data_IF_827334619424
#
_entry.id   IF_827334619424
#
_cell.length_a   1.000
_cell.length_b   1.000
_cell.length_c   1.000
_cell.angle_alpha   90.00
_cell.angle_beta   90.00
_cell.angle_gamma   90.00
#
_symmetry.space_group_name_H-M   'P 1'
#
loop_
_entity.id
_entity.type
_entity.pdbx_description
1 polymer ?
#
# COMPACT_ATOMS: atom_id res chain seq x y z
N UNK A 1 -20.43 17.24 -4.92
CA UNK A 1 -19.05 16.35 -4.90
C UNK A 1 -18.12 16.04 -5.76
N UNK A 2 -17.10 16.32 -6.17
CA UNK A 2 -16.28 15.87 -7.42
C UNK A 2 -16.43 13.66 -7.00
N UNK A 3 -16.12 12.96 -8.05
CA UNK A 3 -16.23 11.94 -8.27
C UNK A 3 -15.12 11.28 -7.22
N UNK A 4 -14.05 11.93 -7.41
CA UNK A 4 -12.83 11.64 -6.24
C UNK A 4 -12.78 12.10 -5.22
N UNK A 5 -13.94 12.54 -4.52
CA UNK A 5 -14.02 13.07 -3.05
C UNK A 5 -15.44 12.36 -2.73
N UNK A 6 -15.88 11.78 -3.64
CA UNK A 6 -17.02 10.72 -3.30
C UNK A 6 -16.53 9.41 -3.26
N UNK A 7 -15.00 8.83 -3.91
CA UNK A 7 -14.20 7.58 -3.46
C UNK A 7 -13.44 7.76 -2.55
N UNK A 8 -12.86 9.20 -2.13
CA UNK A 8 -12.27 8.79 -1.19
C UNK A 8 -12.76 8.62 0.87
N UNK A 9 -14.28 9.12 0.41
CA UNK A 9 -15.07 9.49 1.13
C UNK A 9 -15.74 7.77 1.75
N UNK A 10 -15.93 6.85 0.45
CA UNK A 10 -15.91 5.60 0.47
C UNK A 10 -14.62 4.59 0.82
N UNK A 11 -13.45 4.71 0.27
CA UNK A 11 -12.64 4.30 1.19
C UNK A 11 -12.33 4.48 2.70
N UNK A 12 -12.43 5.95 3.09
CA UNK A 12 -11.88 6.42 4.23
C UNK A 12 -12.61 5.43 5.08
N UNK A 13 -14.12 5.13 5.13
CA UNK A 13 -14.77 4.78 5.74
C UNK A 13 -14.92 3.11 6.15
N UNK A 14 -13.84 2.90 5.43
CA UNK A 14 -12.82 1.16 5.13
C UNK A 14 -11.96 1.32 5.48
N UNK A 15 -11.38 2.13 6.10
CA UNK A 15 -9.92 2.47 6.72
C UNK A 15 -8.71 2.59 5.92
N UNK A 16 -9.38 2.73 4.00
CA UNK A 16 -8.16 3.15 3.45
C UNK A 16 -8.08 3.92 2.85
N UNK A 17 -6.94 4.63 2.39
CA UNK A 17 -6.45 6.32 1.78
C UNK A 17 -6.49 5.83 0.37
N UNK A 18 -7.28 7.32 0.14
CA UNK A 18 -6.75 7.75 -1.15
C UNK A 18 -5.72 8.71 -1.34
N UNK A 19 -4.35 8.23 -1.77
CA UNK A 19 -2.90 8.77 -1.56
C UNK A 19 -3.01 9.71 -2.55
N UNK A 20 -3.59 9.59 -3.63
CA UNK A 20 -3.14 10.48 -5.24
C UNK A 20 -3.93 10.21 -6.18
N UNK A 21 -4.28 11.05 -6.95
CA UNK A 21 -4.52 10.72 -8.69
C UNK A 21 -3.17 11.36 -9.73
N UNK A 22 -3.19 11.02 -10.43
CA UNK A 22 -2.07 10.85 -11.52
C UNK A 22 -2.16 10.63 -13.10
N UNK A 23 -1.33 10.72 -13.75
CA UNK A 23 -1.48 10.95 -15.36
C UNK A 23 -0.81 9.92 -15.20
N UNK A 24 -1.59 8.75 -16.17
CA UNK A 24 -0.98 7.36 -16.28
C UNK A 24 0.45 7.24 -17.16
N UNK A 25 0.32 8.62 -17.83
CA UNK A 25 1.44 8.36 -19.14
C UNK A 25 3.09 8.96 -18.09
N UNK A 26 2.66 9.19 -16.98
CA UNK A 26 4.09 9.78 -16.27
C UNK A 26 4.90 8.46 -15.63
N UNK A 27 4.25 7.39 -15.31
CA UNK A 27 4.61 6.18 -14.68
C UNK A 27 4.90 5.01 -16.02
N UNK A 28 4.14 5.81 -16.70
CA UNK A 28 4.76 4.87 -18.62
C UNK A 28 6.13 5.32 -18.65
N UNK A 29 5.92 6.54 -19.11
CA UNK A 29 7.35 7.19 -19.52
C UNK A 29 8.87 7.24 -18.48
N UNK A 30 8.21 6.68 -17.31
CA UNK A 30 9.63 6.70 -16.55
C UNK A 30 9.58 4.80 -16.51
N UNK A 31 8.81 4.13 -16.95
CA UNK A 31 9.22 2.43 -16.93
C UNK A 31 9.61 2.41 -18.26
N UNK A 32 9.48 3.36 -19.50
CA UNK A 32 10.31 3.22 -21.11
C UNK A 32 11.63 3.49 -20.41
N UNK A 33 11.77 5.18 -19.83
CA UNK A 33 13.03 5.81 -19.80
C UNK A 33 13.89 4.77 -19.08
N UNK A 34 13.53 3.97 -17.74
CA UNK A 34 14.32 3.32 -17.14
C UNK A 34 14.55 2.00 -17.52
N UNK A 35 13.80 1.54 -18.92
CA UNK A 35 13.86 -0.02 -19.34
C UNK A 35 13.43 -0.92 -18.45
N UNK A 36 12.55 -0.80 -17.32
CA UNK A 36 11.64 -1.37 -16.41
C UNK A 36 11.17 -3.00 -16.72
N UNK A 37 11.40 -4.22 -16.53
CA UNK A 37 10.37 -5.24 -16.59
C UNK A 37 9.10 -5.37 -16.24
N UNK A 38 8.19 -3.99 -15.89
CA UNK A 38 7.15 -3.80 -15.36
C UNK A 38 6.10 -3.64 -17.05
N UNK A 39 4.84 -3.83 -16.18
CA UNK A 39 3.45 -3.29 -17.05
C UNK A 39 3.55 -2.23 -17.38
N UNK A 40 2.94 -1.39 -18.74
CA UNK A 40 2.90 -0.14 -18.27
C UNK A 40 1.64 0.08 -18.58
N UNK A 41 0.74 1.16 -18.00
CA UNK A 41 -0.53 1.36 -18.05
C UNK A 41 -1.44 1.79 -18.61
N UNK A 42 -0.62 1.98 -19.98
CA UNK A 42 -1.57 2.78 -21.37
C UNK A 42 -2.43 1.68 -21.93
N UNK A 43 -2.73 0.46 -21.22
CA UNK A 43 -3.77 -0.21 -22.22
C UNK A 43 -4.72 0.13 -22.91
N UNK A 44 -5.62 0.96 -22.41
CA UNK A 44 -7.23 1.36 -23.11
C UNK A 44 -7.05 2.53 -24.00
N UNK A 45 -6.16 2.10 -24.99
CA UNK A 45 -6.71 2.89 -26.48
C UNK A 45 -6.64 4.22 -26.51
N UNK A 46 -6.32 5.14 -27.42
CA UNK A 46 -6.13 6.65 -27.24
C UNK A 46 -6.99 7.31 -25.89
N UNK A 47 -6.41 8.10 -25.61
CA UNK A 47 -7.25 9.02 -24.79
C UNK A 47 -6.50 9.75 -23.68
N UNK A 48 -6.64 10.43 -22.71
CA UNK A 48 -6.39 10.67 -21.35
C UNK A 48 -6.48 10.12 -20.56
N UNK A 49 -5.62 9.49 -19.52
CA UNK A 49 -6.14 8.69 -18.82
C UNK A 49 -5.32 8.82 -17.17
N UNK A 50 -6.21 8.59 -16.20
CA UNK A 50 -5.89 9.04 -15.09
C UNK A 50 -5.79 7.84 -14.29
N UNK A 51 -4.92 7.42 -13.43
CA UNK A 51 -4.33 6.96 -12.84
C UNK A 51 -4.68 7.07 -10.85
N UNK A 52 -5.04 6.26 -9.96
CA UNK A 52 -5.58 6.71 -8.85
C UNK A 52 -4.47 5.67 -7.92
N UNK A 53 -3.69 6.19 -6.96
CA UNK A 53 -3.48 5.51 -5.99
C UNK A 53 -4.00 5.27 -4.59
N UNK A 54 -4.13 4.08 -4.15
CA UNK A 54 -4.92 3.61 -3.40
C UNK A 54 -4.03 3.23 -2.60
N UNK A 55 -3.76 3.40 -1.32
CA UNK A 55 -2.85 2.91 -0.24
C UNK A 55 -3.41 2.17 1.40
N UNK A 56 -3.20 1.94 2.49
CA UNK A 56 -3.69 1.99 3.64
C UNK A 56 -3.05 2.26 4.57
N UNK A 57 -2.98 3.18 5.38
CA UNK A 57 -2.99 3.39 6.83
C UNK A 57 -2.76 2.39 7.87
N UNK A 58 -2.56 2.97 9.31
CA UNK A 58 -3.00 2.25 10.51
C UNK A 58 -4.36 2.26 10.52
N UNK A 59 -5.20 2.84 9.95
CA UNK A 59 -7.06 3.02 10.11
C UNK A 59 -7.53 1.62 9.31
N UNK A 60 -6.88 1.30 8.51
CA UNK A 60 -7.26 -0.02 8.06
C UNK A 60 -7.57 -0.97 9.10
N UNK A 61 -6.55 -1.30 10.36
CA UNK A 61 -6.70 -2.51 11.06
C UNK A 61 -8.11 -2.28 12.01
N UNK A 62 -8.66 -1.67 11.90
CA UNK A 62 -9.53 -1.39 12.79
C UNK A 62 -10.89 -1.75 11.99
N UNK A 63 -11.24 -0.78 10.84
CA UNK A 63 -12.28 -1.86 10.69
C UNK A 63 -12.23 -3.40 9.26
N UNK A 64 -10.73 -3.72 9.42
CA UNK A 64 -10.59 -4.91 9.14
C UNK A 64 -10.71 -5.94 10.26
N UNK A 65 -10.58 -5.93 10.81
CA UNK A 65 -10.86 -6.65 12.67
C UNK A 65 -11.74 -6.63 12.57
N UNK A 66 -12.97 -5.40 12.32
CA UNK A 66 -14.44 -5.74 12.66
C UNK A 66 -14.88 -6.31 11.68
N UNK A 67 -14.61 -6.50 10.49
CA UNK A 67 -14.92 -7.20 9.51
C UNK A 67 -14.62 -8.73 9.64
N UNK A 68 -13.78 -9.03 9.65
CA UNK A 68 -13.86 -10.52 10.65
C UNK A 68 -14.53 -10.70 11.43
N UNK A 69 -14.80 -10.00 12.57
CA UNK A 69 -15.71 -10.52 13.63
C UNK A 69 -16.98 -10.80 13.07
N UNK A 70 -17.40 -10.10 11.75
CA UNK A 70 -18.78 -9.85 11.40
C UNK A 70 -18.55 -11.04 10.37
N UNK A 71 -17.74 -10.99 9.61
CA UNK A 71 -17.69 -11.98 8.48
C UNK A 71 -16.45 -13.31 8.51
N UNK A 72 -17.83 -14.76 8.97
CA UNK A 72 -17.20 -15.68 9.42
C UNK A 72 -16.09 -16.46 8.23
N UNK A 73 -16.56 -16.17 6.85
CA UNK A 73 -16.40 -16.45 5.60
C UNK A 73 -15.19 -15.84 5.37
N UNK A 74 -14.68 -14.45 5.27
CA UNK A 74 -13.97 -13.67 5.07
C UNK A 74 -12.61 -14.00 6.43
N UNK A 75 -13.46 -14.34 7.58
CA UNK A 75 -12.71 -14.94 8.84
C UNK A 75 -11.94 -16.54 8.08
N UNK A 76 -12.54 -17.26 7.63
CA UNK A 76 -12.09 -18.69 7.58
C UNK A 76 -11.42 -18.31 6.05
N UNK A 77 -10.84 -17.16 5.37
CA UNK A 77 -10.16 -17.18 3.92
C UNK A 77 -8.46 -17.20 4.61
N UNK A 78 -7.86 -17.75 3.35
CA UNK A 78 -6.52 -18.05 3.37
C UNK A 78 -5.65 -16.65 3.35
N UNK A 79 -5.97 -15.26 2.36
CA UNK A 79 -5.88 -14.01 2.50
C UNK A 79 -6.42 -12.73 3.12
N UNK A 80 -7.34 -13.17 4.26
CA UNK A 80 -8.26 -12.38 4.66
C UNK A 80 -8.09 -10.87 4.05
N UNK A 81 -6.94 -10.06 4.40
CA UNK A 81 -6.55 -8.88 4.51
C UNK A 81 -6.78 -8.15 2.94
N UNK A 82 -5.99 -9.49 1.91
CA UNK A 82 -6.24 -9.39 0.19
C UNK A 82 -7.34 -8.96 0.27
N UNK A 83 -8.56 -10.18 0.31
CA UNK A 83 -9.37 -9.94 0.33
C UNK A 83 -10.16 -8.72 0.66
N UNK A 84 -10.40 -8.75 2.00
CA UNK A 84 -11.04 -7.64 2.29
C UNK A 84 -10.84 -6.27 1.43
N UNK A 85 -9.08 -5.97 1.56
CA UNK A 85 -9.26 -4.87 0.64
C UNK A 85 -9.33 -4.47 -0.70
N UNK A 86 -9.30 -5.62 -1.60
CA UNK A 86 -9.39 -6.31 -3.14
C UNK A 86 -10.97 -5.79 -2.91
N UNK A 87 -12.22 -6.38 -2.29
CA UNK A 87 -13.45 -6.37 -2.41
C UNK A 87 -13.65 -4.80 -2.12
N UNK A 88 -13.25 -3.93 -0.89
CA UNK A 88 -13.94 -2.83 -0.75
C UNK A 88 -13.47 -2.01 -1.26
N UNK A 89 -11.96 -1.65 -2.10
CA UNK A 89 -11.96 -1.58 -3.29
C UNK A 89 -12.20 -1.07 -4.14
N UNK A 90 -13.08 -2.56 -4.74
CA UNK A 90 -13.64 -2.35 -5.84
C UNK A 90 -15.10 -2.16 -5.84
N UNK A 91 -15.70 -2.42 -4.57
CA UNK A 91 -16.71 -2.39 -4.50
C UNK A 91 -16.86 -0.65 -4.58
N UNK A 92 -16.04 0.19 -3.73
CA UNK A 92 -16.20 1.64 -3.93
C UNK A 92 -15.81 2.06 -5.21
N UNK A 93 -15.19 1.87 -6.36
CA UNK A 93 -14.38 2.02 -7.69
C UNK A 93 -15.56 2.31 -8.51
N UNK A 94 -16.24 0.63 -8.52
CA UNK A 94 -17.86 0.24 -9.30
C UNK A 94 -19.12 1.44 -8.89
N UNK A 95 -19.40 1.74 -7.90
CA UNK A 95 -19.95 2.70 -7.36
C UNK A 95 -19.69 4.40 -7.70
N UNK A 96 -18.45 4.53 -7.84
CA UNK A 96 -18.35 6.12 -8.62
C UNK A 96 -17.81 6.10 -10.06
N UNK A 97 -17.56 4.69 -10.21
CA UNK A 97 -17.25 5.01 -11.66
C UNK A 97 -17.76 4.09 -12.65
N UNK A 98 -18.67 3.49 -12.30
CA UNK A 98 -19.63 2.23 -12.92
C UNK A 98 -19.91 2.59 -14.51
N UNK A 99 -19.92 3.93 -14.75
CA UNK A 99 -20.06 4.41 -16.22
C UNK A 99 -18.47 4.23 -17.30
N UNK A 100 -17.63 4.21 -16.52
CA UNK A 100 -16.24 4.46 -16.95
C UNK A 100 -15.52 2.69 -17.03
N UNK A 101 -14.43 2.55 -18.18
CA UNK A 101 -13.86 1.65 -18.02
C UNK A 101 -12.67 1.54 -17.22
N UNK A 102 -12.27 0.50 -16.49
CA UNK A 102 -11.61 0.47 -15.36
C UNK A 102 -10.98 -0.65 -15.46
N UNK A 103 -9.51 -0.54 -15.11
CA UNK A 103 -8.81 -1.66 -14.77
C UNK A 103 -7.94 -1.35 -13.24
N UNK A 104 -7.83 -2.65 -12.35
CA UNK A 104 -7.53 -2.61 -10.90
C UNK A 104 -6.40 -3.45 -10.83
N UNK A 105 -5.16 -2.73 -10.56
CA UNK A 105 -4.13 -3.50 -10.00
C UNK A 105 -3.70 -3.17 -8.47
N UNK A 106 -3.03 -4.78 -8.27
CA UNK A 106 -2.53 -4.66 -6.80
C UNK A 106 -1.66 -5.35 -6.68
N UNK A 107 -1.37 -4.64 -5.20
CA UNK A 107 0.47 -4.81 -4.87
C UNK A 107 1.36 -5.93 -5.23
N UNK A 108 -0.02 -7.03 -4.61
CA UNK A 108 0.32 -8.29 -5.07
C UNK A 108 0.38 -9.08 -6.40
N UNK A 109 -0.17 -8.16 -6.99
CA UNK A 109 -0.07 -9.08 -8.83
C UNK A 109 1.39 -9.17 -9.36
N UNK A 110 1.61 -10.59 -10.21
CA UNK A 110 2.68 -10.47 -10.73
C UNK A 110 2.61 -10.91 -12.33
N UNK A 111 3.96 -10.79 -12.69
CA UNK A 111 3.64 -12.01 -14.33
C UNK A 111 3.24 -10.64 -14.92
N UNK A 112 2.51 -10.58 -15.98
CA UNK A 112 1.77 -9.75 -17.15
C UNK A 112 0.86 -8.39 -16.31
N UNK A 113 0.58 -8.68 -15.14
CA UNK A 113 0.04 -7.90 -14.40
C UNK A 113 0.93 -6.59 -13.43
N UNK A 114 2.35 -7.15 -13.06
CA UNK A 114 2.97 -6.09 -12.13
C UNK A 114 2.99 -5.33 -12.47
N UNK A 115 3.00 -4.40 -11.47
CA UNK A 115 3.00 -2.81 -11.96
C UNK A 115 3.80 -2.67 -10.40
N UNK A 116 5.11 -1.15 -10.94
CA UNK A 116 5.29 -1.16 -10.22
C UNK A 116 5.55 0.01 -8.85
N UNK A 117 4.56 -0.37 -8.19
CA UNK A 117 3.87 0.47 -7.07
C UNK A 117 4.60 1.95 -6.60
N UNK A 118 5.70 1.33 -6.23
CA UNK A 118 6.15 2.49 -5.57
C UNK A 118 7.26 3.22 -6.52
N UNK A 119 7.27 2.70 -7.89
CA UNK A 119 7.48 3.74 -8.71
C UNK A 119 6.68 4.90 -8.77
N UNK A 120 5.50 4.50 -9.18
CA UNK A 120 3.78 5.17 -9.20
C UNK A 120 3.84 6.33 -7.72
N UNK A 121 4.20 6.33 -6.80
CA UNK A 121 4.49 6.79 -5.74
C UNK A 121 5.60 8.09 -5.82
N UNK A 122 6.36 7.20 -6.26
CA UNK A 122 7.61 8.31 -6.54
C UNK A 122 7.23 9.28 -7.63
N UNK A 123 6.73 8.72 -8.89
CA UNK A 123 6.15 10.37 -10.10
C UNK A 123 5.22 10.73 -9.38
N UNK A 124 4.52 10.43 -8.36
CA UNK A 124 3.41 11.07 -7.89
C UNK A 124 3.32 12.34 -6.93
N UNK A 125 4.82 12.13 -6.42
CA UNK A 125 5.84 12.66 -5.24
C UNK A 125 6.46 13.74 -6.10
N UNK A 126 7.09 13.23 -7.25
CA UNK A 126 7.93 14.19 -7.73
C UNK A 126 7.27 15.13 -8.98
N UNK A 127 6.36 14.26 -9.89
CA UNK A 127 5.73 15.51 -10.66
C UNK A 127 4.80 15.51 -10.35
N UNK A 128 4.30 17.11 -9.10
CA UNK A 128 3.48 17.71 -8.93
C UNK A 128 2.22 18.10 -10.05
N UNK A 129 1.04 17.93 -9.39
CA UNK A 129 0.03 18.18 -10.51
C UNK A 129 0.09 19.95 -10.46
N UNK A 130 0.24 20.01 -11.91
CA UNK A 130 -0.59 21.77 -12.48
C UNK A 130 -1.90 20.88 -13.50
N UNK A 131 -2.82 21.04 -13.00
CA UNK A 131 -3.94 20.84 -12.99
C UNK A 131 -4.59 21.70 -14.12
N UNK A 132 -4.95 21.02 -15.48
CA UNK A 132 -6.51 21.97 -16.36
C UNK A 132 -7.52 20.95 -16.48
N UNK A 133 -7.27 19.93 -15.55
CA UNK A 133 -8.90 19.28 -15.34
C UNK A 133 -9.82 19.49 -13.97
N UNK A 134 -10.87 20.17 -13.93
CA UNK A 134 -11.45 20.78 -13.17
C UNK A 134 -11.67 20.11 -12.03
N UNK A 135 -11.50 19.02 -11.36
CA UNK A 135 -11.27 17.99 -10.50
C UNK A 135 -9.79 17.97 -9.82
N UNK A 136 -8.66 18.16 -10.59
CA UNK A 136 -7.19 18.24 -9.72
C UNK A 136 -6.99 19.55 -9.23
N UNK A 137 -5.79 19.38 -8.04
CA UNK A 137 -5.50 20.19 -7.05
C UNK A 137 -4.57 21.09 -8.45
N UNK A 138 -4.16 22.48 -8.48
CA UNK A 138 -3.98 23.17 -9.84
C UNK A 138 -2.55 23.72 -9.66
N UNK A 139 -1.69 23.32 -8.75
CA UNK A 139 -0.48 23.31 -8.54
C UNK A 139 0.54 22.56 -7.59
N UNK A 140 1.87 21.96 -8.26
CA UNK A 140 2.48 21.06 -7.00
C UNK A 140 2.64 21.15 -5.83
N UNK A 141 2.50 20.55 -4.76
CA UNK A 141 3.72 21.17 -3.20
C UNK A 141 5.30 21.12 -3.71
N UNK A 142 5.88 21.90 -3.19
CA UNK A 142 7.17 22.12 -3.93
C UNK A 142 7.75 20.79 -3.18
N UNK A 143 8.95 20.56 -4.10
CA UNK A 143 9.51 19.15 -3.79
C UNK A 143 10.00 19.09 -2.71
N UNK A 144 9.60 18.28 -1.84
CA UNK A 144 9.45 17.89 -0.09
C UNK A 144 11.16 17.79 -0.17
N UNK A 145 12.14 18.31 0.96
CA UNK A 145 13.57 17.66 0.99
C UNK A 145 13.45 16.26 1.75
N UNK A 146 14.41 15.88 1.60
CA UNK A 146 14.32 14.02 2.29
C UNK A 146 13.88 14.67 3.30
N UNK A 147 12.62 13.46 3.72
CA UNK A 147 12.46 13.82 5.20
C UNK A 147 13.48 13.15 5.98
N UNK A 148 14.36 12.38 5.81
CA UNK A 148 15.16 11.76 6.32
C UNK A 148 16.57 12.69 6.79
N UNK A 149 17.09 12.68 7.93
CA UNK A 149 17.96 12.96 8.07
C UNK A 149 19.24 12.29 8.04
N UNK A 150 20.73 12.64 7.66
CA UNK A 150 21.60 11.59 7.67
C UNK A 150 22.14 10.63 8.64
N UNK A 151 21.55 10.97 10.10
CA UNK A 151 21.48 10.42 11.59
C UNK A 151 20.65 9.19 10.98
N UNK A 152 19.26 9.21 10.84
CA UNK A 152 18.21 8.35 10.14
C UNK A 152 18.87 7.60 9.25
N UNK A 153 19.18 7.97 7.71
CA UNK A 153 19.53 6.80 7.02
C UNK A 153 21.20 6.49 7.54
N UNK A 154 21.71 6.59 8.12
CA UNK A 154 22.80 5.70 9.06
C UNK A 154 21.97 4.83 10.13
N UNK A 155 21.29 5.24 10.57
CA UNK A 155 20.53 3.95 11.78
C UNK A 155 19.65 3.07 10.52
N UNK A 156 19.19 3.64 9.75
CA UNK A 156 18.34 2.62 8.93
C UNK A 156 19.25 1.59 8.03
N UNK A 157 20.48 1.96 7.79
CA UNK A 157 21.58 0.99 7.07
C UNK A 157 21.80 -0.01 8.02
N UNK A 158 22.41 0.25 9.77
CA UNK A 158 22.39 -0.41 10.34
C UNK A 158 21.33 -1.33 11.22
N UNK A 159 20.04 -0.83 10.94
CA UNK A 159 18.86 -1.38 10.95
C UNK A 159 18.81 -2.42 10.13
N UNK A 160 19.15 -2.18 8.48
CA UNK A 160 18.86 -3.19 7.46
C UNK A 160 20.07 -4.06 7.51
N UNK A 161 21.20 -3.98 7.98
CA UNK A 161 22.48 -4.63 7.55
C UNK A 161 21.89 -5.95 9.33
N UNK A 162 21.60 -5.62 10.45
CA UNK A 162 21.06 -6.39 11.63
C UNK A 162 19.71 -7.27 10.93
N UNK A 163 19.06 -7.12 9.94
CA UNK A 163 18.02 -7.88 9.84
C UNK A 163 17.97 -9.21 8.65
N UNK A 164 19.09 -8.57 7.43
CA UNK A 164 19.51 -9.16 6.50
C UNK A 164 20.68 -10.37 7.42
N UNK A 165 21.40 -9.82 8.45
CA UNK A 165 22.31 -10.96 8.91
C UNK A 165 21.02 -12.18 9.98
N UNK A 166 19.89 -11.66 10.20
CA UNK A 166 19.08 -12.33 10.75
C UNK A 166 18.26 -13.21 10.02
N UNK A 167 17.93 -13.00 8.98
CA UNK A 167 17.42 -13.35 7.47
C UNK A 167 17.98 -14.90 7.03
N UNK A 168 17.21 -16.03 6.87
CA UNK A 168 17.93 -16.77 5.44
C UNK A 168 17.32 -16.11 4.21
N UNK A 169 18.82 -15.38 3.42
CA UNK A 169 19.11 -14.99 2.39
C UNK A 169 18.30 -15.64 1.21
N UNK A 170 18.33 -16.93 1.21
CA UNK A 170 17.87 -18.06 0.13
C UNK A 170 16.32 -17.73 0.13
N UNK A 171 15.62 -17.21 1.40
CA UNK A 171 14.22 -17.57 1.52
C UNK A 171 13.48 -16.03 2.07
N UNK A 172 14.90 -15.02 1.69
CA UNK A 172 14.11 -13.74 2.00
C UNK A 172 12.81 -13.18 1.68
N UNK A 173 12.42 -13.16 -0.13
CA UNK A 173 11.56 -13.17 -0.37
C UNK A 173 9.85 -14.10 0.15
N UNK A 174 10.12 -14.81 0.83
CA UNK A 174 8.82 -15.76 1.91
C UNK A 174 9.29 -15.20 3.14
N UNK A 175 10.31 -14.45 3.65
CA UNK A 175 9.95 -14.05 5.25
C UNK A 175 9.03 -13.02 4.99
N UNK A 176 9.39 -12.08 3.86
CA UNK A 176 9.21 -10.43 3.79
C UNK A 176 7.65 -10.65 3.48
N UNK A 177 6.90 -11.73 3.18
CA UNK A 177 5.82 -11.61 2.34
C UNK A 177 5.23 -12.22 3.75
N UNK A 178 5.90 -12.85 4.47
CA UNK A 178 4.94 -13.80 5.71
C UNK A 178 4.65 -14.83 5.40
N UNK A 179 5.11 -15.69 4.47
CA UNK A 179 4.83 -17.09 4.00
C UNK A 179 5.53 -17.98 4.42
N UNK A 180 6.44 -17.18 5.03
CA UNK A 180 7.70 -18.25 6.56
C UNK A 180 6.47 -18.91 7.21
N UNK A 181 7.06 -20.66 7.40
CA UNK A 181 5.90 -21.26 8.14
C UNK A 181 6.45 -20.84 9.33
N UNK A 182 7.37 -20.30 10.07
CA UNK A 182 7.67 -20.27 11.25
C UNK A 182 7.01 -18.39 11.75
N UNK A 183 5.89 -18.86 12.09
CA UNK A 183 4.88 -18.19 12.57
C UNK A 183 4.94 -17.27 14.25
N UNK A 184 6.35 -17.98 14.35
CA UNK A 184 6.90 -17.50 15.94
C UNK A 184 8.63 -16.68 15.77
N UNK A 185 9.06 -16.33 14.42
CA UNK A 185 10.07 -15.64 14.59
C UNK A 185 10.16 -14.44 14.83
N UNK A 186 10.88 -14.08 15.95
CA UNK A 186 10.81 -12.74 15.43
C UNK A 186 11.13 -11.83 14.90
N UNK A 187 12.07 -12.34 13.75
CA UNK A 187 12.30 -11.76 13.08
C UNK A 187 12.19 -10.45 12.58
N UNK A 188 11.15 -10.37 12.10
CA UNK A 188 10.21 -9.71 11.50
C UNK A 188 10.65 -8.48 12.22
N UNK A 189 10.79 -8.47 13.64
CA UNK A 189 10.75 -6.92 14.52
C UNK A 189 12.51 -6.02 14.00
N UNK A 190 13.26 -6.93 13.63
CA UNK A 190 14.77 -6.27 12.68
C UNK A 190 13.89 -5.71 11.64
N UNK A 191 13.21 -5.92 10.97
CA UNK A 191 12.76 -5.50 9.77
C UNK A 191 11.76 -4.41 9.74
N UNK A 192 10.99 -3.83 10.95
CA UNK A 192 10.15 -3.46 11.70
C UNK A 192 10.83 -2.01 11.98
N UNK A 193 12.06 -2.52 12.61
CA UNK A 193 13.31 -1.54 13.19
C UNK A 193 13.14 -0.59 12.06
N UNK A 194 13.45 -1.06 11.31
CA UNK A 194 13.66 -0.30 9.77
C UNK A 194 13.10 0.80 9.36
N UNK A 195 11.53 0.71 9.96
CA UNK A 195 10.85 1.24 9.62
C UNK A 195 10.73 3.11 10.91
N UNK A 196 10.90 2.06 11.77
CA UNK A 196 10.61 3.11 12.87
C UNK A 196 12.61 3.82 12.97
N UNK A 197 12.48 3.91 12.07
CA UNK A 197 14.75 4.61 12.08
C UNK A 197 14.21 6.22 12.06
N UNK A 198 12.77 6.78 10.68
CA UNK A 198 12.40 7.58 10.60
C UNK A 198 11.56 8.13 12.09
N UNK A 199 11.92 9.72 11.61
CA UNK A 199 10.92 10.25 12.91
C UNK A 199 10.09 10.47 12.51
N UNK A 200 10.10 11.09 11.36
CA UNK A 200 9.11 11.39 10.90
C UNK A 200 7.37 10.55 10.70
N UNK A 201 6.92 10.85 11.03
CA UNK A 201 5.34 10.26 10.98
C UNK A 201 5.35 9.03 11.83
N UNK A 202 6.05 8.56 13.27
CA UNK A 202 6.04 7.75 13.81
C UNK A 202 4.85 7.68 14.62
N UNK A 203 3.84 8.89 14.86
CA UNK A 203 2.76 9.14 15.14
C UNK A 203 1.56 8.39 14.31
N UNK A 204 2.05 7.79 12.94
CA UNK A 204 1.47 7.28 12.22
C UNK A 204 1.55 5.33 12.07
N UNK A 205 2.90 5.04 13.01
CA UNK A 205 3.06 3.82 13.30
C UNK A 205 1.90 2.70 13.38
N UNK A 206 2.15 1.90 12.78
CA UNK A 206 1.28 0.23 12.97
C UNK A 206 1.14 0.03 14.42
N UNK A 207 -0.01 -0.56 14.92
CA UNK A 207 -0.01 -1.45 16.20
C UNK A 207 0.92 -2.31 16.38
N UNK A 208 1.55 -2.69 17.40
CA UNK A 208 2.63 -3.85 17.27
C UNK A 208 1.52 -5.43 16.85
N UNK A 209 -0.06 -5.59 17.03
CA UNK A 209 -0.54 -6.46 16.57
C UNK A 209 -0.86 -6.26 14.59
N UNK A 210 -1.26 -5.02 14.48
CA UNK A 210 -1.05 -4.79 12.99
C UNK A 210 0.24 -5.09 11.76
N UNK A 211 1.28 -4.57 13.20
CA UNK A 211 2.55 -4.74 12.01
C UNK A 211 3.26 -6.01 12.09
N UNK A 212 2.83 -6.81 13.45
CA UNK A 212 3.50 -8.48 13.20
C UNK A 212 2.68 -8.98 12.56
N UNK A 213 0.79 -8.80 12.45
CA UNK A 213 0.41 -9.64 11.13
C UNK A 213 0.92 -9.42 9.81
N UNK A 214 0.87 -7.95 10.01
CA UNK A 214 1.83 -7.83 8.35
C UNK A 214 2.95 -8.22 7.90
N UNK A 215 3.89 -8.89 8.49
CA UNK A 215 4.66 -9.27 8.50
C UNK A 215 4.76 -11.44 8.51
N UNK A 216 4.13 -11.67 9.48
CA UNK A 216 4.18 -13.05 9.33
C UNK A 216 2.45 -13.62 9.44
N UNK A 217 1.86 -12.97 9.00
CA UNK A 217 0.40 -13.78 9.08
C UNK A 217 -0.27 -14.18 9.80
N UNK A 218 0.18 -14.53 11.19
CA UNK A 218 -0.39 -15.58 11.95
C UNK A 218 -1.26 -14.78 12.15
N UNK A 219 -1.89 -16.20 12.13
CA UNK A 219 -3.62 -15.72 12.62
C UNK A 219 -3.97 -15.36 14.19
N UNK A 220 -3.21 -16.17 14.98
CA UNK A 220 -3.34 -15.90 16.37
C UNK A 220 -3.31 -14.30 16.80
N UNK A 221 -2.78 -13.50 15.51
CA UNK A 221 -2.82 -12.16 15.91
C UNK A 221 -4.26 -11.38 15.58
N UNK A 222 -4.96 -12.09 14.86
CA UNK A 222 -6.21 -12.13 14.17
C UNK A 222 -6.89 -12.23 15.09
N UNK A 223 -6.86 -13.21 16.15
CA UNK A 223 -7.63 -13.93 16.96
C UNK A 223 -8.06 -12.67 18.44
N UNK A 224 -6.81 -12.52 18.52
CA UNK A 224 -6.65 -11.46 19.58
C UNK A 224 -6.79 -10.22 19.47
N UNK A 225 -7.09 -9.28 17.89
CA UNK A 225 -7.33 -8.51 17.93
C UNK A 225 -9.05 -8.36 17.48
N UNK A 226 -9.85 -9.65 17.33
CA UNK A 226 -10.87 -9.94 17.40
C UNK A 226 -11.83 -9.73 18.57
N UNK A 227 -10.95 -10.32 19.43
CA UNK A 227 -11.45 -10.51 20.99
C UNK A 227 -10.91 -9.26 21.99
N UNK A 228 -10.27 -8.45 21.25
CA UNK A 228 -10.04 -6.84 21.82
C UNK A 228 -10.92 -6.28 21.33
N UNK A 229 -11.91 -6.17 20.80
CA UNK A 229 -12.70 -5.37 19.74
C UNK A 229 -13.98 -5.09 21.20
N UNK A 230 -13.82 -5.02 22.23
CA UNK A 230 -15.11 -4.95 23.18
C UNK A 230 -15.51 -3.41 23.98
#
# INVERSE_FOLDING_TARGET
>A
MSRLAQLERLLKAQGLDLLHAFRVRWYDDLVEKENLPVRRLSSFGEGYKVGILIGNSKSLWTSFVRALKEDAELRANKDPLDTYTQSRVKDAVEEVYHDRKQELFWSCDYGDRLVAMQRIAEVVLLEGVESEFDDLPAAPPPPLPCPVSMEELAAAKEAIDSALSMSDQTKLREELHGESKDETSASWRHWLRVRETVKLGQEFRYSDDQAEYHYTKNRLVLERAIGGLD
#
